data_IF_549351840042
#
_entry.id   IF_549351840042
#
_cell.length_a   1.000
_cell.length_b   1.000
_cell.length_c   1.000
_cell.angle_alpha   90.00
_cell.angle_beta   90.00
_cell.angle_gamma   90.00
#
_symmetry.space_group_name_H-M   'P 1'
#
loop_
_entity.id
_entity.type
_entity.pdbx_description
1 polymer ?
#
# COMPACT_ATOMS: atom_id res chain seq x y z
N UNK A 1 -28.39 -19.67 4.76
CA UNK A 1 -28.42 -18.66 3.78
C UNK A 1 -27.53 -17.55 4.15
N UNK A 2 -28.23 -16.77 5.01
CA UNK A 2 -27.77 -15.73 5.56
C UNK A 2 -26.04 -15.70 6.19
N UNK A 3 -25.47 -16.76 6.73
CA UNK A 3 -24.25 -17.22 7.22
C UNK A 3 -23.14 -17.22 6.56
N UNK A 4 -23.54 -18.03 4.81
CA UNK A 4 -22.49 -17.95 3.90
C UNK A 4 -22.39 -17.30 3.33
N UNK A 5 -23.31 -16.18 3.18
CA UNK A 5 -23.48 -14.77 2.59
C UNK A 5 -22.42 -13.60 3.34
N UNK A 6 -22.47 -13.89 4.60
CA UNK A 6 -21.74 -13.17 5.40
C UNK A 6 -20.19 -13.78 5.31
N UNK A 7 -19.68 -14.76 5.29
CA UNK A 7 -18.67 -15.59 5.39
C UNK A 7 -18.16 -15.45 4.05
N UNK A 8 -18.66 -15.80 2.88
CA UNK A 8 -17.98 -14.85 1.57
C UNK A 8 -18.01 -13.39 1.16
N UNK A 9 -18.29 -12.71 2.00
CA UNK A 9 -18.66 -10.97 1.61
C UNK A 9 -16.86 -11.12 2.40
N UNK A 10 -16.97 -11.59 4.37
CA UNK A 10 -15.80 -11.51 4.94
C UNK A 10 -14.26 -12.15 3.84
N UNK A 11 -14.51 -12.64 3.01
CA UNK A 11 -13.15 -13.46 2.05
C UNK A 11 -13.17 -12.42 1.37
N UNK A 12 -14.19 -12.23 0.64
CA UNK A 12 -13.98 -10.96 -0.38
C UNK A 12 -13.61 -10.22 -0.06
N UNK A 13 -13.32 -8.79 1.41
CA UNK A 13 -12.89 -7.98 1.71
C UNK A 13 -11.73 -8.43 2.05
N UNK A 14 -11.29 -9.28 2.62
CA UNK A 14 -9.48 -9.55 3.49
C UNK A 14 -8.65 -9.76 2.17
N UNK A 15 -9.37 -10.91 0.95
CA UNK A 15 -8.49 -11.16 -0.31
C UNK A 15 -8.31 -9.13 -0.97
N UNK A 16 -9.03 -8.19 -1.09
CA UNK A 16 -9.55 -6.99 -1.25
C UNK A 16 -7.97 -5.98 -0.77
N UNK A 17 -8.08 -6.17 0.54
CA UNK A 17 -7.03 -5.82 1.56
C UNK A 17 -6.01 -5.95 1.62
N UNK A 18 -6.24 -7.37 1.18
CA UNK A 18 -4.48 -8.28 1.05
C UNK A 18 -3.87 -7.70 -0.41
N UNK A 19 -5.04 -7.67 -1.41
CA UNK A 19 -4.40 -7.17 -3.28
C UNK A 19 -4.45 -5.48 -2.93
N UNK A 20 -5.19 -4.37 -1.84
CA UNK A 20 -4.57 -3.26 -1.96
C UNK A 20 -3.17 -3.22 -0.97
N UNK A 21 -2.92 -3.65 -0.56
CA UNK A 21 -1.95 -3.35 0.47
C UNK A 21 -0.45 -4.15 -0.81
N UNK A 22 -0.81 -5.45 -1.36
CA UNK A 22 0.60 -5.88 -2.23
C UNK A 22 0.50 -4.43 -3.37
N UNK A 23 -0.51 -4.05 -4.03
CA UNK A 23 -0.44 -3.17 -5.22
C UNK A 23 -0.17 -1.90 -4.50
N UNK A 24 -0.25 -1.75 -3.21
CA UNK A 24 0.15 -0.30 -2.34
C UNK A 24 1.99 -0.48 -2.49
N UNK A 25 2.19 -1.19 -2.13
CA UNK A 25 3.82 -1.53 -1.88
C UNK A 25 4.10 -1.09 -3.28
N UNK A 26 4.28 -1.87 -4.32
CA UNK A 26 4.37 -1.82 -5.70
C UNK A 26 4.26 -0.14 -5.71
N UNK A 27 3.43 0.45 -5.66
CA UNK A 27 3.13 1.76 -5.92
C UNK A 27 4.07 2.40 -5.03
N UNK A 28 4.34 2.27 -4.24
CA UNK A 28 5.32 2.70 -2.86
C UNK A 28 6.56 2.60 -3.88
N UNK A 29 7.19 1.85 -4.03
CA UNK A 29 8.34 1.31 -5.06
C UNK A 29 8.51 2.14 -5.87
N UNK A 30 7.49 1.67 -6.95
CA UNK A 30 7.41 2.84 -8.41
C UNK A 30 7.40 4.50 -8.01
N UNK A 31 6.54 4.50 -7.42
CA UNK A 31 6.65 6.36 -6.80
C UNK A 31 8.34 6.87 -6.64
N UNK A 32 8.47 5.85 -5.55
CA UNK A 32 10.17 5.87 -4.99
C UNK A 32 11.45 5.95 -6.52
N UNK A 33 10.93 5.46 -7.37
CA UNK A 33 11.79 5.47 -8.13
C UNK A 33 11.89 6.40 -9.54
N UNK A 34 10.74 7.03 -9.70
CA UNK A 34 10.13 8.27 -10.39
C UNK A 34 10.29 9.59 -9.43
N UNK A 35 10.52 9.46 -8.30
CA UNK A 35 10.70 10.67 -7.32
C UNK A 35 12.20 10.91 -7.36
N UNK A 36 13.23 9.50 -7.66
CA UNK A 36 14.57 9.40 -7.36
C UNK A 36 15.20 9.49 -5.92
N UNK A 37 13.99 8.90 -5.24
CA UNK A 37 14.22 8.75 -3.19
C UNK A 37 14.53 7.61 -3.32
N UNK A 38 16.24 7.29 -3.16
CA UNK A 38 16.79 5.99 -2.65
C UNK A 38 16.60 5.53 -1.15
N UNK A 39 16.01 6.53 0.00
CA UNK A 39 15.60 5.94 1.43
C UNK A 39 14.02 5.77 0.79
N UNK A 40 13.03 6.10 0.30
CA UNK A 40 11.59 5.72 0.19
C UNK A 40 11.90 4.66 -0.68
N UNK A 41 12.76 3.99 -1.09
CA UNK A 41 12.85 2.72 -1.82
C UNK A 41 13.11 1.75 -1.20
N UNK A 42 13.62 1.60 -0.36
CA UNK A 42 14.74 0.66 0.85
C UNK A 42 13.78 0.85 2.03
N UNK A 43 12.79 1.58 2.53
CA UNK A 43 11.51 1.30 3.25
C UNK A 43 10.99 0.22 2.80
N UNK A 44 10.33 0.69 1.58
CA UNK A 44 9.15 0.12 0.65
C UNK A 44 9.96 -1.72 0.82
N UNK A 45 11.04 -2.57 1.33
CA UNK A 45 11.97 -3.41 0.59
C UNK A 45 12.01 -3.90 2.20
N UNK A 46 12.40 -3.60 3.14
CA UNK A 46 12.29 -3.30 4.67
C UNK A 46 11.40 -4.04 5.13
N UNK A 47 11.15 -5.31 4.87
CA UNK A 47 10.41 -6.41 5.85
C UNK A 47 9.11 -5.86 6.35
N UNK A 48 9.17 -5.78 7.93
CA UNK A 48 8.07 -5.46 8.99
C UNK A 48 7.71 -4.27 8.16
N UNK A 49 8.76 -3.31 7.78
CA UNK A 49 7.69 -1.51 7.45
C UNK A 49 7.53 -2.03 5.99
N UNK A 50 7.98 -2.54 4.90
CA UNK A 50 7.22 -3.05 4.25
C UNK A 50 5.64 -2.91 4.03
N UNK A 51 5.23 -3.26 5.02
CA UNK A 51 3.46 -3.38 5.35
C UNK A 51 3.28 -2.08 5.59
N UNK A 52 4.32 -0.94 6.21
CA UNK A 52 3.02 0.42 6.52
C UNK A 52 3.42 1.03 5.12
N UNK A 53 4.61 0.66 4.67
CA UNK A 53 4.75 1.73 3.20
C UNK A 53 3.85 1.23 2.13
N UNK A 54 3.14 0.14 2.49
CA UNK A 54 2.47 -1.06 1.30
C UNK A 54 1.08 -0.43 1.71
N UNK A 55 0.79 0.57 2.94
CA UNK A 55 -0.76 0.52 3.50
C UNK A 55 -0.71 2.29 3.02
N UNK A 56 -0.15 3.12 3.02
CA UNK A 56 0.55 4.47 2.45
C UNK A 56 0.09 4.54 0.99
N UNK A 57 1.18 3.60 0.36
CA UNK A 57 1.17 3.22 -1.15
C UNK A 57 -0.38 3.26 -1.24
N UNK A 58 -0.58 2.01 -0.70
CA UNK A 58 -2.60 1.53 -1.14
C UNK A 58 -3.24 2.49 -0.81
N UNK A 59 -3.01 3.73 0.12
CA UNK A 59 -4.05 4.88 0.68
C UNK A 59 -3.47 5.94 -1.11
N UNK A 60 -2.49 5.93 -1.09
CA UNK A 60 -1.94 7.08 -2.36
C UNK A 60 -2.18 6.68 -3.58
N UNK A 61 -2.37 5.33 -3.97
CA UNK A 61 -2.89 4.51 -4.99
C UNK A 61 -4.56 4.80 -5.26
N UNK A 62 -5.25 5.10 -4.21
CA UNK A 62 -6.43 5.30 -3.97
C UNK A 62 -6.96 6.90 -4.31
N UNK A 63 -5.82 7.55 -3.17
CA UNK A 63 -6.61 9.35 -3.17
C UNK A 63 -4.97 9.78 -3.55
N UNK A 64 -3.96 9.43 -3.90
CA UNK A 64 -3.04 10.59 -4.07
C UNK A 64 -2.07 10.53 -2.75
N UNK A 65 -1.08 10.95 -3.55
CA UNK A 65 0.03 11.17 -2.26
C UNK A 65 -0.29 12.63 -1.49
N UNK A 66 0.28 12.25 0.26
CA UNK A 66 -0.02 13.31 1.02
C UNK A 66 1.18 14.09 1.22
N UNK A 67 0.99 15.27 0.81
CA UNK A 67 1.98 16.73 0.42
C UNK A 67 3.08 16.35 1.81
N UNK A 68 2.84 15.14 3.32
CA UNK A 68 3.86 15.31 4.06
C UNK A 68 4.87 14.01 3.91
N UNK A 69 4.51 13.01 2.60
CA UNK A 69 5.11 12.24 2.55
C UNK A 69 6.03 12.68 1.18
N UNK A 70 5.80 13.72 0.11
CA UNK A 70 6.48 14.04 -0.65
C UNK A 70 7.46 15.21 -0.06
N UNK A 71 6.77 16.24 1.19
CA UNK A 71 8.06 16.84 1.54
C UNK A 71 9.13 16.06 2.33
N UNK A 72 8.91 14.99 2.81
CA UNK A 72 10.01 14.40 3.15
C UNK A 72 11.01 13.40 2.32
N UNK A 73 10.31 12.80 1.67
CA UNK A 73 11.01 12.09 0.11
C UNK A 73 11.45 12.66 -1.10
N UNK A 74 10.71 13.51 -1.44
CA UNK A 74 10.67 14.73 -2.52
C UNK A 74 11.78 15.65 -2.88
#
# INVERSE_FOLDING_TARGET
MFRAIKDSFGMGVFFALWALLLLGDLYWLYSSIQIGSFFMFVLGLLGPIAFLTGLIGGFALLFGWPDFILSIFG
#
